data_IF_501038946693
#
_entry.id   IF_501038946693
#
_cell.length_a   1.000
_cell.length_b   1.000
_cell.length_c   1.000
_cell.angle_alpha   90.00
_cell.angle_beta   90.00
_cell.angle_gamma   90.00
#
_symmetry.space_group_name_H-M   'P 1'
#
loop_
_entity.id
_entity.type
_entity.pdbx_description
1 polymer ?
#
# COMPACT_ATOMS: atom_id res chain seq x y z
N UNK A 1 12.29 -75.83 -34.98
CA UNK A 1 12.11 -74.91 -35.81
C UNK A 1 12.62 -73.62 -35.08
N UNK A 2 13.54 -73.36 -35.07
CA UNK A 2 14.14 -72.29 -34.26
C UNK A 2 13.48 -71.05 -34.56
N UNK A 3 13.54 -69.92 -33.76
CA UNK A 3 13.25 -68.48 -34.06
C UNK A 3 13.86 -67.63 -32.71
N UNK A 4 15.21 -67.15 -33.47
CA UNK A 4 15.94 -66.22 -32.91
C UNK A 4 15.12 -64.97 -33.16
N UNK A 5 15.07 -63.96 -31.89
CA UNK A 5 14.75 -62.86 -32.07
C UNK A 5 15.52 -62.14 -30.82
N UNK A 6 16.29 -61.10 -31.21
CA UNK A 6 17.26 -59.96 -30.40
C UNK A 6 16.98 -59.44 -29.85
N UNK A 7 17.30 -58.96 -28.53
CA UNK A 7 17.78 -57.55 -27.80
C UNK A 7 18.34 -57.04 -28.33
N UNK A 8 18.49 -55.49 -28.21
CA UNK A 8 19.63 -54.63 -28.05
C UNK A 8 19.61 -53.84 -27.01
N UNK A 9 20.18 -53.75 -25.48
CA UNK A 9 20.70 -52.95 -25.24
C UNK A 9 20.94 -51.35 -25.23
N UNK A 10 20.06 -50.57 -24.79
CA UNK A 10 20.40 -49.06 -24.61
C UNK A 10 20.66 -48.59 -23.34
N UNK A 11 22.22 -47.90 -23.48
CA UNK A 11 22.24 -46.90 -22.05
C UNK A 11 21.66 -45.54 -21.48
N UNK A 12 21.47 -45.64 -20.42
CA UNK A 12 20.42 -44.40 -20.08
C UNK A 12 21.30 -42.40 -19.77
N UNK A 13 20.95 -41.30 -21.17
CA UNK A 13 21.91 -40.48 -20.59
C UNK A 13 21.01 -39.23 -21.76
N UNK A 14 19.93 -38.94 -20.83
CA UNK A 14 20.46 -37.00 -21.09
C UNK A 14 18.41 -36.69 -20.56
N UNK A 15 19.15 -36.34 -19.78
CA UNK A 15 17.43 -35.71 -18.88
C UNK A 15 17.69 -34.20 -19.07
N UNK A 16 16.87 -33.21 -20.25
CA UNK A 16 16.49 -32.46 -20.81
C UNK A 16 16.17 -31.28 -19.32
N UNK A 17 16.92 -30.37 -18.98
CA UNK A 17 16.12 -29.88 -17.91
C UNK A 17 15.00 -28.90 -18.51
N UNK A 18 13.65 -29.00 -18.10
CA UNK A 18 12.95 -28.04 -18.18
C UNK A 18 12.71 -26.48 -16.92
N UNK A 19 13.02 -25.33 -17.62
CA UNK A 19 13.16 -24.14 -16.67
C UNK A 19 11.25 -24.46 -16.91
N UNK A 20 10.87 -23.67 -15.37
CA UNK A 20 9.44 -23.20 -15.30
C UNK A 20 9.46 -21.99 -16.01
N UNK A 21 8.07 -21.70 -16.73
CA UNK A 21 7.10 -20.55 -17.12
C UNK A 21 7.28 -19.73 -16.43
N UNK A 22 7.65 -18.33 -16.71
CA UNK A 22 7.38 -17.09 -16.06
C UNK A 22 6.07 -16.85 -16.53
N UNK A 23 5.46 -15.71 -15.26
CA UNK A 23 4.26 -15.43 -15.79
C UNK A 23 3.62 -13.98 -16.21
N UNK A 24 5.15 -13.78 -17.17
CA UNK A 24 5.73 -12.48 -18.25
C UNK A 24 4.61 -12.12 -19.36
N UNK A 25 3.42 -12.02 -19.56
CA UNK A 25 2.41 -11.47 -21.11
C UNK A 25 2.66 -10.39 -21.56
N UNK A 26 4.54 -9.99 -21.43
CA UNK A 26 4.53 -8.54 -22.12
C UNK A 26 5.24 -8.95 -23.39
N UNK A 27 5.53 -7.95 -23.95
CA UNK A 27 6.91 -7.90 -25.42
C UNK A 27 7.74 -7.32 -24.96
N UNK A 28 8.72 -7.79 -24.64
CA UNK A 28 9.96 -6.83 -24.10
C UNK A 28 10.52 -5.64 -25.05
N UNK A 29 10.71 -5.56 -26.11
CA UNK A 29 10.88 -4.52 -26.74
C UNK A 29 10.38 -3.41 -26.60
N UNK A 30 9.76 -2.68 -25.96
CA UNK A 30 9.25 -1.36 -25.27
C UNK A 30 9.66 -0.73 -24.24
N UNK A 31 10.66 -2.02 -23.25
CA UNK A 31 11.00 -1.18 -22.18
C UNK A 31 12.17 -0.42 -21.85
N UNK A 32 11.55 0.97 -21.17
CA UNK A 32 12.49 2.06 -21.67
C UNK A 32 13.16 1.64 -19.71
N UNK A 33 14.88 1.86 -20.21
CA UNK A 33 15.41 1.91 -18.72
C UNK A 33 15.52 3.28 -18.24
N UNK A 34 14.58 2.92 -16.29
CA UNK A 34 15.37 4.05 -15.87
C UNK A 34 13.77 4.00 -14.23
N UNK A 35 14.90 4.30 -13.33
CA UNK A 35 13.92 4.90 -12.09
C UNK A 35 13.66 3.76 -10.67
N UNK A 36 14.77 3.17 -10.68
CA UNK A 36 14.46 2.53 -9.13
C UNK A 36 15.88 3.31 -8.34
N UNK A 37 15.77 4.59 -8.04
CA UNK A 37 16.24 4.96 -6.74
C UNK A 37 15.24 5.41 -5.51
N UNK A 38 15.30 4.49 -4.52
CA UNK A 38 14.91 5.05 -3.61
C UNK A 38 15.94 5.41 -2.84
N UNK A 39 16.11 7.00 -2.26
CA UNK A 39 16.72 7.26 -1.33
C UNK A 39 15.82 7.02 0.00
N UNK A 40 16.68 6.48 1.32
CA UNK A 40 16.09 6.27 2.48
C UNK A 40 16.72 7.53 3.17
N UNK A 41 16.35 8.19 4.25
CA UNK A 41 16.96 8.99 5.32
C UNK A 41 17.75 7.90 6.86
N UNK A 42 18.65 8.87 6.98
CA UNK A 42 19.12 7.84 8.10
C UNK A 42 18.82 8.35 9.39
N UNK A 43 18.76 7.04 10.40
CA UNK A 43 18.51 7.97 11.23
C UNK A 43 19.40 6.86 12.21
N UNK A 44 19.86 7.88 13.22
CA UNK A 44 20.96 8.09 14.52
C UNK A 44 20.27 6.69 15.40
N UNK A 45 21.24 6.29 16.09
CA UNK A 45 20.94 4.74 17.41
C UNK A 45 22.05 5.24 18.09
N UNK A 46 21.50 5.03 19.21
CA UNK A 46 22.02 6.13 20.54
C UNK A 46 23.63 4.89 21.35
N UNK A 47 24.41 5.97 22.24
CA UNK A 47 25.46 4.59 22.36
C UNK A 47 25.35 4.08 23.47
N UNK A 48 25.11 3.10 23.47
CA UNK A 48 25.53 1.78 24.93
C UNK A 48 27.11 1.22 24.99
N UNK A 49 27.52 1.91 25.92
CA UNK A 49 29.14 1.48 26.78
C UNK A 49 28.99 -0.02 27.24
N UNK A 50 29.69 -0.68 26.54
CA UNK A 50 29.30 -2.20 26.43
C UNK A 50 31.23 -2.86 27.30
N UNK A 51 30.98 -2.97 28.81
CA UNK A 51 32.30 -3.47 29.60
C UNK A 51 32.71 -4.53 29.48
N UNK A 52 34.33 -4.34 29.45
CA UNK A 52 35.58 -4.69 28.69
C UNK A 52 35.79 -6.59 29.45
N UNK A 53 35.30 -7.51 28.38
CA UNK A 53 36.02 -8.43 28.64
C UNK A 53 36.99 -8.87 27.67
N UNK A 54 38.30 -9.33 28.32
CA UNK A 54 39.81 -9.75 27.48
C UNK A 54 39.07 -11.05 26.67
N UNK A 55 40.01 -11.24 25.70
CA UNK A 55 39.71 -12.67 25.33
C UNK A 55 41.28 -13.41 25.38
N UNK A 56 41.27 -15.03 25.75
CA UNK A 56 43.04 -14.89 25.81
C UNK A 56 42.75 -15.56 24.38
N UNK A 57 44.13 -15.23 23.91
CA UNK A 57 44.68 -15.56 22.37
C UNK A 57 44.86 -16.92 21.89
N UNK A 58 44.07 -17.23 21.20
CA UNK A 58 43.92 -17.92 20.36
C UNK A 58 44.19 -18.07 18.88
N UNK A 59 45.22 -18.24 18.03
CA UNK A 59 45.51 -18.23 16.98
C UNK A 59 44.98 -18.68 15.86
N UNK A 60 44.37 -17.81 15.38
CA UNK A 60 43.33 -17.82 13.60
C UNK A 60 43.81 -16.88 12.92
N UNK A 61 44.95 -17.35 11.74
CA UNK A 61 45.02 -16.43 10.62
C UNK A 61 43.69 -15.52 10.10
N UNK A 62 43.73 -14.69 10.38
CA UNK A 62 42.84 -13.51 9.32
C UNK A 62 42.95 -13.57 8.03
N UNK A 63 42.23 -13.99 6.90
CA UNK A 63 42.28 -13.75 5.76
C UNK A 63 42.46 -12.27 5.58
N UNK A 64 43.56 -11.99 4.87
CA UNK A 64 43.25 -10.19 4.74
C UNK A 64 42.82 -9.51 3.95
N UNK A 65 41.48 -8.32 4.04
CA UNK A 65 41.18 -7.75 3.40
C UNK A 65 41.56 -7.39 2.21
N UNK A 66 42.02 -7.59 1.49
CA UNK A 66 42.57 -7.29 0.47
C UNK A 66 42.17 -6.06 -0.26
N UNK A 67 42.45 -4.98 0.17
CA UNK A 67 42.08 -3.46 -0.32
C UNK A 67 42.44 -3.33 -2.35
N UNK A 68 41.54 -3.87 -2.74
CA UNK A 68 41.47 -3.51 -4.25
C UNK A 68 40.55 -3.00 -4.64
N UNK A 69 40.17 -1.82 -4.17
CA UNK A 69 38.97 -1.29 -4.91
C UNK A 69 39.62 -0.21 -6.21
N UNK A 70 39.40 -0.78 -7.58
CA UNK A 70 39.49 0.26 -8.11
C UNK A 70 38.86 -0.55 -9.77
N UNK A 71 37.88 -0.64 -10.27
CA UNK A 71 37.13 -0.85 -11.07
C UNK A 71 37.42 -2.47 -12.01
N UNK A 72 36.86 -3.65 -11.14
CA UNK A 72 36.80 -4.74 -11.41
C UNK A 72 35.32 -4.31 -12.88
N UNK A 73 35.71 -4.71 -14.08
CA UNK A 73 34.65 -4.41 -14.74
C UNK A 73 33.44 -5.94 -14.76
N UNK A 74 32.47 -5.24 -14.65
CA UNK A 74 31.01 -6.14 -13.90
C UNK A 74 31.24 -7.46 -15.33
N UNK A 75 31.36 -8.66 -14.95
CA UNK A 75 30.80 -9.73 -15.46
C UNK A 75 30.69 -10.73 -14.80
N UNK A 76 30.07 -11.66 -15.10
CA UNK A 76 29.22 -13.04 -14.25
C UNK A 76 29.58 -13.28 -13.43
N UNK A 77 31.19 -13.63 -13.53
CA UNK A 77 31.57 -14.42 -12.48
C UNK A 77 31.74 -13.41 -11.09
N UNK A 78 31.55 -12.12 -11.69
CA UNK A 78 31.61 -11.11 -10.55
C UNK A 78 30.62 -10.57 -9.55
N UNK A 79 29.30 -11.02 -10.13
CA UNK A 79 28.55 -10.18 -9.21
C UNK A 79 28.25 -11.28 -7.76
N UNK A 80 27.86 -10.58 -7.21
CA UNK A 80 27.30 -11.22 -5.55
C UNK A 80 26.47 -10.19 -5.47
N UNK A 81 25.26 -10.96 -4.64
CA UNK A 81 24.41 -10.14 -4.05
C UNK A 81 25.06 -9.07 -2.84
N UNK A 82 24.27 -8.12 -2.74
CA UNK A 82 24.19 -7.15 -1.28
C UNK A 82 24.30 -8.48 0.02
N UNK A 83 25.43 -8.14 0.82
CA UNK A 83 25.45 -9.48 2.31
C UNK A 83 23.99 -8.89 3.11
N UNK A 84 23.03 -10.04 3.59
CA UNK A 84 22.18 -9.90 3.97
C UNK A 84 21.13 -9.52 2.80
N UNK A 85 21.20 -9.76 1.96
CA UNK A 85 19.88 -9.54 1.19
C UNK A 85 19.43 -10.99 0.78
N UNK A 86 20.39 -11.74 0.53
CA UNK A 86 19.68 -13.35 0.46
C UNK A 86 20.49 -13.97 1.80
N UNK A 87 19.13 -14.49 2.53
CA UNK A 87 19.76 -15.13 3.29
C UNK A 87 19.42 -16.30 3.26
N UNK A 88 20.23 -17.46 3.35
CA UNK A 88 20.00 -19.32 3.25
C UNK A 88 19.33 -19.89 3.70
N UNK A 89 17.92 -20.41 3.78
CA UNK A 89 16.78 -20.88 4.32
C UNK A 89 17.59 -22.30 5.08
N UNK A 90 16.59 -22.49 6.31
CA UNK A 90 17.22 -23.83 7.26
C UNK A 90 16.62 -24.87 6.69
N UNK A 91 17.36 -25.99 6.21
CA UNK A 91 16.86 -27.42 5.85
C UNK A 91 16.97 -28.49 6.92
N UNK A 92 15.41 -28.14 7.98
CA UNK A 92 15.13 -28.84 8.77
C UNK A 92 15.67 -30.52 8.31
N UNK A 93 15.75 -31.49 9.66
CA UNK A 93 16.00 -32.72 9.79
C UNK A 93 16.97 -33.17 8.92
N UNK A 94 18.39 -32.62 9.08
CA UNK A 94 19.91 -32.44 8.51
C UNK A 94 20.80 -32.98 9.23
N UNK A 95 20.54 -33.94 10.18
CA UNK A 95 21.38 -33.61 11.37
C UNK A 95 21.47 -32.91 12.61
N UNK A 96 22.23 -33.13 13.78
CA UNK A 96 21.83 -32.40 14.84
C UNK A 96 22.67 -30.90 14.75
N UNK A 97 23.57 -31.26 13.70
CA UNK A 97 24.79 -30.03 13.60
C UNK A 97 24.51 -28.59 12.97
N UNK A 98 23.28 -28.99 12.04
CA UNK A 98 22.83 -27.60 11.43
C UNK A 98 21.21 -27.22 12.10
N UNK A 99 21.37 -27.34 13.34
CA UNK A 99 20.43 -26.58 14.33
C UNK A 99 19.10 -27.84 14.51
N UNK A 100 18.28 -27.20 13.77
CA UNK A 100 16.80 -28.34 13.31
C UNK A 100 16.89 -29.54 13.16
N UNK A 101 17.68 -30.52 14.10
CA UNK A 101 17.99 -31.93 14.09
C UNK A 101 16.78 -33.07 13.97
N UNK A 102 16.85 -33.89 14.32
CA UNK A 102 15.40 -34.82 14.36
C UNK A 102 13.91 -34.51 14.59
N UNK A 103 13.79 -33.72 15.48
CA UNK A 103 12.53 -33.39 15.88
C UNK A 103 12.14 -31.67 15.04
N UNK A 104 12.78 -31.75 13.99
CA UNK A 104 12.91 -30.49 13.25
C UNK A 104 12.20 -29.18 14.07
N UNK A 105 12.68 -28.62 15.74
CA UNK A 105 12.07 -27.61 15.82
C UNK A 105 10.05 -27.99 16.90
N UNK A 106 10.13 -29.22 16.31
CA UNK A 106 8.46 -29.33 16.68
C UNK A 106 8.23 -30.22 17.93
N UNK A 107 9.51 -30.16 18.95
CA UNK A 107 9.34 -31.11 20.15
C UNK A 107 8.95 -32.63 20.18
N UNK A 108 8.32 -33.13 21.35
CA UNK A 108 7.77 -34.37 21.10
C UNK A 108 6.57 -34.42 20.29
N UNK A 109 6.27 -35.65 20.67
CA UNK A 109 4.56 -36.21 19.90
C UNK A 109 3.30 -35.46 20.61
N UNK A 110 3.04 -34.38 19.74
CA UNK A 110 1.76 -33.70 20.09
C UNK A 110 1.03 -33.31 18.32
N UNK A 111 -0.68 -32.43 18.98
CA UNK A 111 -1.14 -32.22 17.79
C UNK A 111 -0.59 -31.71 16.90
N UNK A 112 0.53 -30.47 17.46
CA UNK A 112 1.20 -29.82 16.45
C UNK A 112 2.54 -30.15 15.46
N UNK A 113 2.93 -31.40 16.38
CA UNK A 113 3.91 -32.04 15.75
C UNK A 113 3.86 -33.07 14.42
N UNK A 114 2.25 -33.13 14.35
CA UNK A 114 1.87 -34.37 13.27
C UNK A 114 1.83 -33.80 11.71
N UNK A 115 2.34 -34.14 10.97
CA UNK A 115 1.74 -33.77 9.92
C UNK A 115 0.02 -33.36 9.00
N UNK A 116 0.12 -32.32 8.72
CA UNK A 116 -1.16 -32.17 8.35
C UNK A 116 -1.69 -30.64 8.45
N UNK A 117 -3.27 -29.96 8.40
CA UNK A 117 -3.52 -28.87 8.67
C UNK A 117 -3.95 -29.03 10.15
N UNK A 118 -3.14 -27.76 10.85
CA UNK A 118 -2.99 -27.44 12.20
C UNK A 118 -4.30 -27.08 12.68
N UNK A 119 -4.56 -26.80 14.32
CA UNK A 119 -5.66 -26.21 14.53
C UNK A 119 -6.08 -25.01 13.87
N UNK A 120 -7.67 -25.04 13.70
CA UNK A 120 -7.61 -23.58 13.01
C UNK A 120 -7.34 -22.94 14.21
N UNK A 121 -6.82 -21.46 13.35
CA UNK A 121 -6.26 -19.99 14.14
C UNK A 121 -7.92 -19.62 14.72
N UNK A 122 -7.89 -19.31 15.97
CA UNK A 122 -8.94 -18.76 17.00
C UNK A 122 -9.64 -19.95 17.95
N UNK A 123 -9.23 -20.68 17.58
CA UNK A 123 -9.70 -22.15 18.83
C UNK A 123 -9.10 -22.11 19.43
N UNK A 124 -10.05 -22.21 20.56
CA UNK A 124 -9.12 -21.88 21.94
C UNK A 124 -9.70 -23.24 22.50
N UNK A 125 -9.48 -24.72 22.09
CA UNK A 125 -9.48 -25.84 22.84
C UNK A 125 -10.86 -26.55 23.57
N UNK A 126 -11.77 -25.59 22.89
CA UNK A 126 -13.52 -26.23 23.58
C UNK A 126 -13.64 -25.67 24.16
N UNK A 127 -13.62 -24.00 24.13
CA UNK A 127 -14.04 -23.15 24.92
C UNK A 127 -14.49 -22.09 23.82
N UNK A 128 -16.20 -21.76 23.96
CA UNK A 128 -16.37 -20.44 23.21
C UNK A 128 -15.38 -20.12 22.88
N UNK A 129 -14.89 -19.45 21.32
CA UNK A 129 -14.16 -18.41 20.90
C UNK A 129 -13.72 -16.91 21.38
N UNK A 130 -13.34 -16.40 21.18
CA UNK A 130 -13.11 -14.77 21.37
C UNK A 130 -14.41 -13.75 20.00
N UNK A 131 -14.15 -14.72 18.98
CA UNK A 131 -14.86 -14.05 18.31
C UNK A 131 -16.45 -14.29 18.12
N UNK A 132 -16.86 -15.37 18.96
CA UNK A 132 -18.16 -15.31 19.31
C UNK A 132 -18.60 -14.96 20.60
N UNK A 133 -17.96 -14.78 21.65
CA UNK A 133 -17.94 -14.14 22.73
C UNK A 133 -18.43 -12.70 22.39
N UNK A 134 -17.64 -11.77 21.51
CA UNK A 134 -17.97 -10.18 21.78
C UNK A 134 -19.13 -10.34 20.17
N UNK A 135 -19.97 -9.65 20.95
CA UNK A 135 -21.23 -8.86 19.62
C UNK A 135 -20.94 -8.67 18.58
N UNK A 136 -21.43 -8.89 17.24
CA UNK A 136 -21.46 -8.10 15.85
C UNK A 136 -21.13 -6.63 16.06
N UNK A 137 -19.83 -6.39 15.25
CA UNK A 137 -20.65 -4.78 14.92
C UNK A 137 -21.48 -4.35 14.66
N UNK A 138 -21.78 -2.97 15.00
CA UNK A 138 -22.98 -2.27 14.80
C UNK A 138 -23.25 -2.00 13.36
N UNK A 139 -24.59 -1.92 12.87
CA UNK A 139 -24.76 -1.54 11.39
C UNK A 139 -24.87 -2.95 10.53
N UNK A 140 -23.22 -3.76 11.01
CA UNK A 140 -23.21 -4.85 10.00
C UNK A 140 -23.53 -5.82 10.49
N UNK A 141 -24.10 -6.19 11.45
CA UNK A 141 -25.03 -7.16 12.46
C UNK A 141 -26.28 -7.38 12.01
N UNK A 142 -26.80 -6.10 11.58
CA UNK A 142 -28.22 -6.25 10.52
C UNK A 142 -28.67 -5.80 9.29
N UNK A 143 -27.07 -6.15 8.92
CA UNK A 143 -26.98 -6.18 6.96
C UNK A 143 -26.89 -4.57 6.38
N UNK A 144 -26.72 -3.72 7.41
CA UNK A 144 -26.05 -1.74 6.70
C UNK A 144 -25.52 -2.04 6.04
N UNK A 145 -25.53 -1.61 4.78
CA UNK A 145 -24.15 -1.03 4.27
C UNK A 145 -22.89 -0.09 4.60
N UNK A 146 -21.87 -0.59 4.31
CA UNK A 146 -20.57 0.11 5.16
C UNK A 146 -20.94 1.34 4.47
N UNK A 147 -20.31 2.73 5.32
CA UNK A 147 -19.90 3.94 4.99
C UNK A 147 -18.96 3.81 4.15
N UNK A 148 -19.23 4.14 3.09
CA UNK A 148 -17.80 4.30 2.02
C UNK A 148 -17.25 6.13 1.51
N UNK A 149 -16.15 6.08 1.19
CA UNK A 149 -15.91 7.74 1.27
C UNK A 149 -16.73 8.22 -0.48
N UNK A 150 -17.06 9.04 -0.30
CA UNK A 150 -17.71 10.13 -0.91
C UNK A 150 -16.97 11.12 -1.73
N UNK A 151 -15.90 11.25 -1.48
CA UNK A 151 -15.03 12.37 -1.78
C UNK A 151 -13.22 11.96 -1.57
N UNK A 152 -12.45 12.42 -2.65
CA UNK A 152 -10.78 12.80 -2.09
C UNK A 152 -10.60 13.86 -1.39
N UNK A 153 -10.28 13.66 -0.25
CA UNK A 153 -9.74 14.69 0.49
C UNK A 153 -8.39 14.64 0.28
N UNK A 154 -8.20 16.25 0.55
CA UNK A 154 -7.11 17.00 0.38
C UNK A 154 -6.65 18.57 1.19
N UNK A 155 -5.87 18.22 2.44
CA UNK A 155 -5.66 19.53 3.12
C UNK A 155 -4.59 20.48 2.50
N UNK A 156 -5.11 21.47 3.03
CA UNK A 156 -3.67 22.55 2.38
C UNK A 156 -2.53 22.40 2.99
N UNK A 157 -1.95 21.93 4.09
CA UNK A 157 -0.34 21.19 4.06
C UNK A 157 0.02 20.25 2.96
N UNK A 158 -0.33 19.64 2.23
CA UNK A 158 -0.33 18.73 0.80
C UNK A 158 -0.57 20.02 -0.15
N UNK A 159 -1.18 20.88 -0.02
CA UNK A 159 -1.62 21.70 -1.43
C UNK A 159 0.19 22.93 -1.20
N UNK A 160 0.02 23.32 -0.14
CA UNK A 160 1.59 23.66 0.32
C UNK A 160 2.54 22.82 -0.01
N UNK A 161 3.02 21.88 0.23
CA UNK A 161 4.12 21.19 0.46
C UNK A 161 4.25 20.78 -1.48
N UNK A 162 2.96 21.16 -2.06
CA UNK A 162 3.01 20.77 -4.05
C UNK A 162 3.83 22.00 -4.49
N UNK A 163 4.07 22.73 -3.85
CA UNK A 163 4.66 24.39 -4.49
C UNK A 163 3.75 24.66 -5.42
N UNK A 164 2.51 25.46 -5.60
CA UNK A 164 1.91 25.92 -6.14
C UNK A 164 2.27 27.37 -6.42
N UNK A 165 2.28 27.62 -7.56
CA UNK A 165 2.63 29.43 -7.50
C UNK A 165 1.59 29.89 -7.57
N UNK A 166 1.74 31.76 -7.42
CA UNK A 166 0.27 32.33 -7.47
C UNK A 166 -0.12 32.33 -8.38
N UNK A 167 -1.47 32.47 -8.55
CA UNK A 167 -2.69 32.10 -9.40
C UNK A 167 -2.86 30.35 -10.35
N UNK A 168 -1.56 29.61 -9.91
CA UNK A 168 -2.09 28.66 -9.88
C UNK A 168 -3.42 27.18 -9.68
N UNK A 169 -4.35 26.70 -10.91
CA UNK A 169 -5.56 26.57 -10.92
C UNK A 169 -5.16 25.03 -9.74
N UNK A 170 -5.83 24.55 -8.59
CA UNK A 170 -5.97 23.62 -8.16
C UNK A 170 -7.40 23.06 -8.10
N UNK A 171 -7.25 21.64 -9.05
CA UNK A 171 -8.32 20.91 -9.50
C UNK A 171 -7.62 19.59 -9.54
N UNK A 172 -9.04 18.45 -9.81
CA UNK A 172 -8.04 17.14 -9.85
C UNK A 172 -7.00 16.52 -10.73
N UNK A 173 -7.29 17.27 -11.72
CA UNK A 173 -6.29 17.29 -12.94
C UNK A 173 -4.85 17.75 -12.89
N UNK A 174 -4.75 18.84 -12.28
CA UNK A 174 -3.88 19.57 -11.56
C UNK A 174 -3.12 18.64 -10.46
N UNK A 175 -3.42 17.97 -9.66
CA UNK A 175 -2.93 17.73 -8.63
C UNK A 175 -2.76 16.57 -8.74
N UNK A 176 -3.44 15.65 -9.90
CA UNK A 176 -2.91 14.28 -10.85
C UNK A 176 -1.42 14.40 -11.05
N UNK A 177 -1.89 15.52 -12.20
CA UNK A 177 -0.52 15.95 -12.47
C UNK A 177 0.92 16.24 -11.64
N UNK A 178 1.05 16.93 -10.64
CA UNK A 178 2.21 17.25 -9.65
C UNK A 178 2.12 15.88 -8.90
N UNK A 179 1.27 14.97 -9.23
CA UNK A 179 1.66 13.54 -8.35
C UNK A 179 1.10 13.45 -6.89
N UNK A 180 0.33 14.70 -6.74
CA UNK A 180 0.14 15.01 -5.12
C UNK A 180 -1.41 13.33 -4.71
N UNK A 181 -2.26 13.46 -5.77
CA UNK A 181 -3.15 12.07 -6.00
C UNK A 181 -3.27 11.20 -6.95
N UNK A 182 -3.48 9.99 -6.73
CA UNK A 182 -3.07 8.73 -7.15
C UNK A 182 -3.99 8.56 -7.24
N UNK A 183 -5.32 8.59 -7.79
CA UNK A 183 -6.71 8.12 -7.52
C UNK A 183 -6.70 6.75 -8.80
N UNK A 184 -7.10 5.62 -7.79
CA UNK A 184 -7.44 4.14 -8.13
C UNK A 184 -8.57 3.60 -8.53
N UNK A 185 -9.11 2.81 -8.88
CA UNK A 185 -10.25 2.15 -9.34
C UNK A 185 -11.59 3.09 -9.10
N UNK A 186 -12.45 2.90 -7.94
CA UNK A 186 -13.14 3.88 -7.14
C UNK A 186 -13.10 5.65 -6.93
N UNK A 187 -12.01 5.35 -7.01
CA UNK A 187 -11.22 7.21 -6.53
C UNK A 187 -11.47 7.98 -7.57
N UNK A 188 -10.92 7.15 -9.12
CA UNK A 188 -11.54 8.18 -10.21
C UNK A 188 -12.90 8.66 -10.08
N UNK A 189 -13.88 8.40 -9.50
CA UNK A 189 -15.08 8.80 -9.87
C UNK A 189 -15.75 10.06 -9.25
N UNK A 190 -14.59 9.77 -7.97
CA UNK A 190 -15.10 10.71 -6.81
C UNK A 190 -14.90 12.12 -6.93
N UNK A 191 -15.82 12.95 -6.32
CA UNK A 191 -15.06 14.31 -6.76
C UNK A 191 -14.22 15.02 -5.65
N UNK A 192 -13.81 16.10 -5.93
CA UNK A 192 -12.36 16.23 -4.66
C UNK A 192 -13.02 17.27 -3.65
N UNK A 193 -12.53 17.16 -2.28
CA UNK A 193 -13.10 18.07 -1.32
C UNK A 193 -11.55 18.52 -0.56
N UNK A 194 -11.96 19.68 -0.63
CA UNK A 194 -10.69 20.48 0.32
C UNK A 194 -11.21 20.72 1.87
N UNK A 195 -9.84 20.01 2.75
CA UNK A 195 -9.82 19.82 4.17
C UNK A 195 -9.25 21.00 4.68
N UNK A 196 -9.51 21.72 5.85
CA UNK A 196 -8.35 23.10 6.38
C UNK A 196 -7.62 22.73 6.99
N UNK A 197 -7.07 21.43 6.91
CA UNK A 197 -6.01 21.52 8.12
C UNK A 197 -4.26 21.77 7.47
N UNK A 198 -3.68 22.97 7.99
CA UNK A 198 -3.02 23.49 7.32
C UNK A 198 -2.78 25.21 7.25
N UNK A 199 -2.09 25.30 6.67
CA UNK A 199 -1.70 26.97 6.93
C UNK A 199 -1.73 26.87 4.73
N UNK A 200 -1.92 27.91 4.57
CA UNK A 200 -2.05 28.59 2.92
C UNK A 200 -1.48 30.13 3.03
N UNK A 201 -0.09 29.79 2.46
CA UNK A 201 0.14 31.28 2.01
C UNK A 201 0.30 32.08 1.07
N UNK A 202 0.21 30.92 -0.55
CA UNK A 202 -0.38 31.44 -1.69
C UNK A 202 -1.48 31.77 -2.09
N UNK A 203 -1.67 32.37 -2.72
CA UNK A 203 -3.29 32.76 -3.47
C UNK A 203 -3.58 31.97 -4.42
N UNK A 204 -4.33 31.23 -4.80
CA UNK A 204 -4.61 29.99 -5.51
C UNK A 204 -5.74 29.41 -6.03
N UNK A 205 -5.81 29.81 -7.61
CA UNK A 205 -7.65 29.36 -8.05
C UNK A 205 -7.96 27.84 -7.61
N UNK A 206 -9.42 27.58 -6.54
CA UNK A 206 -9.48 26.24 -5.88
C UNK A 206 -10.92 25.94 -6.57
N UNK A 207 -10.72 24.89 -7.40
CA UNK A 207 -11.82 24.21 -8.24
C UNK A 207 -12.09 23.17 -7.66
N UNK A 208 -12.66 23.08 -6.89
CA UNK A 208 -13.55 21.52 -6.00
C UNK A 208 -15.13 21.58 -5.93
N UNK A 209 -15.15 20.43 -5.60
CA UNK A 209 -16.87 20.38 -5.35
C UNK A 209 -17.47 20.94 -4.13
N UNK A 210 -16.47 20.32 -3.42
CA UNK A 210 -17.08 20.88 -1.59
C UNK A 210 -15.51 21.20 -1.12
N UNK A 211 -16.13 22.05 0.10
CA UNK A 211 -15.27 22.91 1.19
C UNK A 211 -15.16 22.56 2.75
N UNK A 212 -14.50 22.24 2.94
CA UNK A 212 -15.03 22.10 5.02
C UNK A 212 -15.23 23.21 5.41
N UNK A 213 -15.72 23.66 6.25
CA UNK A 213 -16.22 25.16 7.14
C UNK A 213 -14.88 25.87 6.94
N UNK A 214 -13.99 25.61 7.97
CA UNK A 214 -12.26 25.69 8.12
C UNK A 214 -11.56 26.03 6.76
N UNK A 215 -12.01 25.22 6.27
CA UNK A 215 -10.89 25.31 4.60
C UNK A 215 -11.69 26.89 3.97
N UNK A 216 -12.93 26.67 3.87
CA UNK A 216 -13.69 28.06 3.60
C UNK A 216 -12.98 29.32 3.94
N UNK A 217 -12.99 29.39 5.40
CA UNK A 217 -12.63 30.52 6.34
C UNK A 217 -11.03 30.67 6.07
N UNK A 218 -9.83 29.82 5.92
CA UNK A 218 -8.78 30.39 5.67
C UNK A 218 -8.84 30.31 4.47
N UNK A 219 -9.52 29.83 3.30
CA UNK A 219 -8.82 30.03 1.98
C UNK A 219 -9.18 31.48 1.39
N UNK A 220 -10.28 31.81 2.00
CA UNK A 220 -11.03 33.25 2.10
C UNK A 220 -9.94 34.32 2.63
N UNK A 221 -9.33 34.06 3.81
CA UNK A 221 -8.61 34.80 4.72
C UNK A 221 -7.51 35.29 3.47
N UNK A 222 -6.36 33.84 3.17
CA UNK A 222 -5.69 34.22 2.50
C UNK A 222 -6.02 35.02 1.18
N UNK A 223 -7.04 35.30 0.20
CA UNK A 223 -7.72 35.85 -0.84
C UNK A 223 -7.88 35.15 -1.84
N UNK A 224 -7.90 33.56 -1.54
CA UNK A 224 -8.20 32.35 -2.98
C UNK A 224 -9.41 32.56 -3.36
N UNK A 225 -9.56 32.47 -4.41
CA UNK A 225 -10.76 32.46 -5.35
C UNK A 225 -11.34 30.79 -5.25
N UNK A 226 -12.23 30.85 -4.73
CA UNK A 226 -13.24 29.42 -4.60
C UNK A 226 -14.22 29.36 -5.61
N UNK A 227 -13.98 28.24 -6.22
CA UNK A 227 -15.10 28.02 -7.68
C UNK A 227 -15.72 26.65 -7.01
N UNK A 228 -17.09 26.33 -6.67
CA UNK A 228 -17.30 25.41 -6.51
C UNK A 228 -18.12 24.83 -7.55
N UNK A 229 -17.68 23.08 -8.22
CA UNK A 229 -18.10 22.30 -9.33
C UNK A 229 -19.38 21.99 -9.06
N UNK A 230 -20.48 22.04 -10.16
CA UNK A 230 -21.82 21.54 -9.78
C UNK A 230 -22.00 20.14 -10.02
N UNK A 231 -22.54 19.52 -8.73
CA UNK A 231 -22.75 17.84 -8.77
C UNK A 231 -23.50 17.57 -10.10
N UNK A 232 -23.71 16.64 -10.28
CA UNK A 232 -24.85 15.40 -11.21
C UNK A 232 -25.88 15.91 -10.74
N UNK A 233 -27.23 16.18 -11.54
CA UNK A 233 -28.30 16.65 -11.38
C UNK A 233 -29.40 15.86 -10.67
N UNK A 234 -29.61 15.33 -9.64
CA UNK A 234 -30.55 14.44 -9.67
C UNK A 234 -32.13 14.74 -10.24
N UNK A 235 -32.68 13.30 -10.90
CA UNK A 235 -33.50 13.39 -11.72
C UNK A 235 -34.58 13.59 -10.67
N UNK A 236 -35.77 14.59 -11.00
CA UNK A 236 -36.88 14.75 -9.60
C UNK A 236 -38.51 14.22 -10.81
N UNK A 237 -39.11 13.77 -9.91
CA UNK A 237 -40.69 13.98 -11.25
C UNK A 237 -41.52 14.99 -11.25
N UNK A 238 -41.71 14.81 -12.35
CA UNK A 238 -42.58 16.69 -12.23
C UNK A 238 -43.29 16.97 -11.04
N UNK A 239 -43.81 16.26 -10.26
CA UNK A 239 -45.60 16.87 -9.28
C UNK A 239 -44.73 16.85 -7.82
N UNK A 240 -43.46 16.36 -8.09
CA UNK A 240 -42.34 16.79 -6.97
C UNK A 240 -41.34 18.12 -7.13
N UNK A 241 -41.42 18.82 -8.36
CA UNK A 241 -40.86 19.60 -8.91
C UNK A 241 -41.72 20.95 -8.31
N UNK A 242 -42.99 21.05 -8.84
CA UNK A 242 -44.30 21.36 -8.45
C UNK A 242 -44.88 21.79 -7.20
N UNK A 243 -44.64 20.72 -6.47
CA UNK A 243 -44.73 20.89 -4.85
C UNK A 243 -43.52 21.96 -4.29
N UNK A 244 -41.90 21.34 -4.85
CA UNK A 244 -41.07 22.34 -4.20
C UNK A 244 -41.21 23.79 -4.71
N UNK A 245 -41.72 23.97 -5.53
CA UNK A 245 -41.75 25.40 -6.45
C UNK A 245 -42.98 26.12 -5.54
N UNK A 246 -44.17 25.43 -5.31
CA UNK A 246 -45.36 26.39 -4.67
C UNK A 246 -44.37 26.45 -2.95
N UNK A 247 -43.39 25.76 -3.01
CA UNK A 247 -43.21 25.92 -1.35
C UNK A 247 -41.97 27.12 -1.15
N UNK A 248 -41.33 26.85 -2.11
CA UNK A 248 -40.65 28.07 -2.83
C UNK A 248 -41.38 29.86 -2.63
N UNK A 249 -42.17 29.87 -3.55
CA UNK A 249 -43.28 30.68 -3.59
C UNK A 249 -43.97 31.34 -2.63
N UNK A 250 -44.29 30.35 -1.44
CA UNK A 250 -44.79 30.39 -0.32
C UNK A 250 -43.76 31.67 0.68
N UNK A 251 -42.55 30.68 0.75
CA UNK A 251 -41.62 31.34 1.62
C UNK A 251 -41.15 32.37 1.37
N UNK A 252 -41.32 32.79 -0.54
CA UNK A 252 -40.66 34.44 -1.00
C UNK A 252 -41.82 35.29 -0.83
N UNK A 253 -43.20 34.79 -0.70
CA UNK A 253 -44.21 35.43 -0.35
C UNK A 253 -44.56 36.16 1.12
N UNK A 254 -43.77 35.17 1.82
CA UNK A 254 -43.71 35.28 3.36
C UNK A 254 -42.78 36.34 3.91
N UNK A 255 -41.22 35.84 3.32
CA UNK A 255 -40.44 36.47 3.49
C UNK A 255 -40.36 38.24 2.80
N UNK A 256 -40.95 38.52 1.74
CA UNK A 256 -41.34 39.57 1.24
C UNK A 256 -42.26 40.49 2.08
N UNK A 257 -43.21 39.89 2.39
CA UNK A 257 -44.39 40.69 3.48
C UNK A 257 -43.68 40.76 5.12
N UNK A 258 -42.68 39.92 5.29
CA UNK A 258 -42.02 40.45 6.87
C UNK A 258 -41.28 41.68 5.93
N UNK A 259 -40.55 41.51 4.95
CA UNK A 259 -39.64 42.33 4.49
C UNK A 259 -40.21 43.99 4.84
N UNK A 260 -41.99 44.03 4.34
CA UNK A 260 -42.56 45.34 3.78
C UNK A 260 -43.01 45.76 5.38
N UNK A 261 -43.39 44.68 6.66
CA UNK A 261 -44.18 45.40 7.68
C UNK A 261 -42.59 45.59 8.75
N UNK A 262 -41.46 45.29 8.34
CA UNK A 262 -40.80 46.23 9.04
C UNK A 262 -39.53 47.20 8.49
#
# INVERSE_FOLDING_TARGET
MAALLSLPSANPATAALRLPFSQFKGDVRHLRPGYYLSRYPSAAAPSLRLAQRRPASAAASAPAASSSSLACRFRLDNLAPQPGSRKKGNRKGRGYGAGQGGSCGFGMRGQKSRSGPGVRKGFEGGQMPLYRRIPKLRGIAGGMHAGLPKFVPVNLKDIETCGFQEGDEVSLESLKAKGLINPSGRERSLPLKILGDGVLSVKLNIKARAFSAAAKEKLEAAGCLLTVLPGRKKWIKPSVAKNLARVEEYFAKKKAAAAAAA
#
